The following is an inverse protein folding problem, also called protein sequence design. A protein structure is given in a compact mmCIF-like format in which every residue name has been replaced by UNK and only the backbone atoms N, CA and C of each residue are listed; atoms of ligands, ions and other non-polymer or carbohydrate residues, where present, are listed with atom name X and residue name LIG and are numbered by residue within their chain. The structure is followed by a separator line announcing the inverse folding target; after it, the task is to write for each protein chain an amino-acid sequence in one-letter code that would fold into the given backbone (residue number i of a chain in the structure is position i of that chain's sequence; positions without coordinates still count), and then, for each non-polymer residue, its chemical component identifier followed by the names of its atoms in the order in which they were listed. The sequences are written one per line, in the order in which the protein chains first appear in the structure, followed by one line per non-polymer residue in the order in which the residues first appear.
data_IF_802201242350
#
_entry.id   IF_802201242350
#
_cell.length_a   1.000
_cell.length_b   1.000
_cell.length_c   1.000
_cell.angle_alpha   90.00
_cell.angle_beta   90.00
_cell.angle_gamma   90.00
#
_symmetry.space_group_name_H-M   'P 1'
#
loop_
_entity.id
_entity.type
_entity.pdbx_description
1 polymer ?
#
# COMPACT_ATOMS: atom_id res chain seq x y z
N UNK A 1 -13.93 -4.92 21.28
CA UNK A 1 -12.66 -5.93 20.04
C UNK A 1 -11.80 -5.76 21.05
N UNK A 2 -10.90 -6.46 21.24
CA UNK A 2 -9.62 -6.94 22.23
C UNK A 2 -8.84 -6.37 21.03
N UNK A 3 -8.12 -5.41 21.27
CA UNK A 3 -6.69 -5.43 20.48
C UNK A 3 -6.09 -5.71 21.40
N UNK A 4 -4.83 -7.37 20.86
CA UNK A 4 -4.08 -7.87 20.42
C UNK A 4 -3.11 -7.71 19.77
N UNK A 5 -1.84 -6.88 20.46
CA UNK A 5 -0.46 -6.19 20.32
C UNK A 5 0.21 -7.66 20.73
N UNK A 6 1.50 -7.25 19.52
CA UNK A 6 2.67 -7.91 19.92
C UNK A 6 4.12 -7.73 19.38
N UNK A 7 4.86 -7.67 19.92
CA UNK A 7 6.43 -6.83 19.50
C UNK A 7 6.63 -7.38 17.78
N UNK A 8 6.42 -8.74 17.76
CA UNK A 8 6.46 -9.20 16.06
C UNK A 8 6.18 -8.31 15.23
N UNK A 9 4.59 -7.46 15.38
CA UNK A 9 4.62 -6.37 14.61
C UNK A 9 5.40 -5.44 14.09
N UNK A 10 6.83 -5.08 14.64
CA UNK A 10 8.46 -4.73 14.44
C UNK A 10 8.39 -5.35 13.64
N UNK A 11 8.63 -6.66 13.06
CA UNK A 11 9.37 -7.18 12.28
C UNK A 11 9.74 -6.62 11.12
N UNK A 12 10.45 -6.89 10.49
CA UNK A 12 10.80 -6.23 8.69
C UNK A 12 11.30 -7.78 7.76
N UNK A 13 9.89 -7.92 6.53
CA UNK A 13 10.62 -8.53 5.21
C UNK A 13 10.91 -7.77 4.54
N UNK A 14 11.68 -8.02 3.56
CA UNK A 14 11.95 -7.09 2.29
C UNK A 14 11.57 -8.12 1.04
N UNK A 15 11.13 -7.26 0.64
CA UNK A 15 10.53 -7.53 -1.11
C UNK A 15 10.73 -6.63 -1.54
N UNK A 16 10.69 -7.22 -3.21
CA UNK A 16 11.38 -6.77 -4.21
C UNK A 16 10.27 -5.17 -4.63
N UNK A 17 10.91 -3.91 -5.34
CA UNK A 17 10.47 -2.62 -5.29
C UNK A 17 9.66 -2.77 -6.42
N UNK A 18 10.05 -3.39 -7.22
CA UNK A 18 9.35 -4.26 -8.85
C UNK A 18 8.81 -5.24 -9.19
N UNK A 19 7.44 -6.07 -8.83
CA UNK A 19 6.98 -7.15 -8.69
C UNK A 19 6.42 -7.38 -10.10
N UNK A 20 6.40 -8.42 -10.85
CA UNK A 20 5.47 -9.02 -11.82
C UNK A 20 4.35 -9.37 -11.37
N UNK A 21 3.18 -9.27 -11.37
CA UNK A 21 1.98 -9.30 -11.42
C UNK A 21 1.68 -10.63 -11.77
N UNK A 22 1.06 -11.85 -11.25
CA UNK A 22 1.36 -13.25 -11.70
C UNK A 22 0.13 -13.74 -12.72
N UNK A 23 -0.60 -12.59 -12.82
CA UNK A 23 -2.19 -13.11 -13.66
C UNK A 23 -1.95 -12.31 -14.84
N UNK A 24 -1.65 -10.85 -14.52
CA UNK A 24 -1.29 -10.40 -16.02
C UNK A 24 0.27 -10.04 -16.26
N UNK A 25 1.22 -10.54 -15.57
CA UNK A 25 2.41 -10.13 -16.55
C UNK A 25 2.82 -8.99 -16.49
N UNK A 26 2.70 -7.90 -15.53
CA UNK A 26 2.15 -6.60 -15.85
C UNK A 26 3.52 -6.10 -14.59
N UNK A 27 4.57 -5.22 -14.64
CA UNK A 27 5.45 -4.82 -13.52
C UNK A 27 4.34 -3.76 -12.24
N UNK A 28 5.02 -4.02 -11.32
CA UNK A 28 4.16 -3.40 -10.45
C UNK A 28 4.83 -2.32 -9.36
N UNK A 29 4.61 -1.42 -9.07
CA UNK A 29 5.36 -0.67 -7.76
C UNK A 29 4.81 -1.31 -6.57
N UNK A 30 5.69 -2.24 -5.69
CA UNK A 30 5.44 -2.75 -4.42
C UNK A 30 5.98 -1.95 -3.42
N UNK A 31 5.21 -0.37 -3.63
CA UNK A 31 5.65 0.69 -2.19
C UNK A 31 4.26 0.77 -1.72
N UNK A 32 4.52 1.42 -0.37
CA UNK A 32 3.77 2.50 0.27
C UNK A 32 4.08 3.47 1.40
N UNK A 33 3.54 4.66 1.34
CA UNK A 33 4.44 5.46 2.38
C UNK A 33 4.06 4.98 3.80
N UNK A 34 3.18 4.08 4.25
CA UNK A 34 2.93 3.56 5.64
C UNK A 34 3.71 2.21 6.36
N UNK A 35 3.97 0.99 5.27
CA UNK A 35 4.83 0.21 5.50
C UNK A 35 6.36 0.34 5.36
N UNK A 36 6.70 0.72 4.28
CA UNK A 36 7.85 0.56 3.46
C UNK A 36 8.98 1.50 4.56
N UNK A 37 9.92 1.12 5.35
CA UNK A 37 10.79 1.49 6.15
C UNK A 37 12.38 2.28 5.76
N UNK A 38 12.62 1.35 4.85
CA UNK A 38 13.90 1.52 3.67
C UNK A 38 13.98 1.12 2.21
N UNK A 39 14.97 1.39 2.14
CA UNK A 39 14.94 1.08 0.65
C UNK A 39 16.84 0.14 0.40
N UNK A 40 16.93 -1.03 -0.24
CA UNK A 40 18.41 -1.46 -0.51
C UNK A 40 18.37 -1.46 -2.40
N UNK A 41 20.19 -1.33 -2.05
CA UNK A 41 20.30 -1.20 -3.82
C UNK A 41 21.66 -0.97 -3.53
N UNK A 42 22.08 -1.30 -5.21
CA UNK A 42 23.37 -0.77 -5.18
C UNK A 42 23.81 1.12 -5.68
N UNK A 43 22.31 1.56 -5.84
CA UNK A 43 22.61 3.08 -6.00
C UNK A 43 22.26 3.85 -4.83
N UNK A 44 22.18 3.16 -3.97
CA UNK A 44 21.66 3.99 -2.72
C UNK A 44 22.73 4.12 -1.39
N UNK A 45 23.57 4.94 -2.14
CA UNK A 45 24.83 5.03 -1.59
C UNK A 45 24.88 5.86 -0.13
N UNK A 46 24.08 6.01 0.14
CA UNK A 46 23.86 7.01 1.63
C UNK A 46 22.10 6.80 2.21
N UNK A 47 21.80 7.18 3.40
CA UNK A 47 20.57 7.79 4.16
C UNK A 47 20.12 7.86 3.78
N UNK A 48 20.84 9.18 3.46
CA UNK A 48 20.23 10.80 2.70
C UNK A 48 19.57 9.99 1.56
N UNK A 49 19.92 9.55 0.09
CA UNK A 49 19.75 8.71 -0.84
C UNK A 49 18.42 7.67 -0.91
N UNK A 50 18.38 7.17 -0.04
CA UNK A 50 17.16 6.58 0.60
C UNK A 50 16.07 7.45 0.61
N UNK A 51 15.77 8.16 1.69
CA UNK A 51 15.12 9.05 2.39
C UNK A 51 14.51 10.07 0.92
N UNK A 52 15.54 10.42 0.18
CA UNK A 52 14.58 10.99 -1.35
C UNK A 52 14.62 10.56 -1.81
N UNK A 53 14.78 9.34 -2.02
CA UNK A 53 14.24 8.00 -3.24
C UNK A 53 12.16 7.86 -2.51
N UNK A 54 12.63 7.44 -1.29
CA UNK A 54 11.31 7.10 -0.81
C UNK A 54 10.40 8.28 -0.38
N UNK A 55 11.14 9.40 -0.28
CA UNK A 55 9.79 10.69 -0.44
C UNK A 55 9.39 10.61 -1.89
N UNK A 56 10.74 10.92 -2.76
CA UNK A 56 10.07 11.12 -4.39
C UNK A 56 8.90 10.11 -5.08
N UNK A 57 9.07 8.70 -4.47
CA UNK A 57 8.03 7.25 -5.04
C UNK A 57 6.92 7.62 -4.13
N UNK A 58 6.66 8.11 -2.75
CA UNK A 58 5.50 8.65 -2.02
C UNK A 58 4.73 9.50 -2.73
N UNK A 59 5.54 10.83 -3.22
CA UNK A 59 4.79 11.85 -4.05
C UNK A 59 4.27 11.05 -4.97
N UNK A 60 5.15 10.73 -5.99
CA UNK A 60 5.17 9.69 -8.05
C UNK A 60 3.83 9.31 -7.01
N UNK A 61 3.52 8.53 -6.54
CA UNK A 61 2.51 7.25 -6.58
C UNK A 61 1.36 7.58 -5.68
N UNK A 62 1.05 8.80 -4.84
CA UNK A 62 0.14 9.45 -4.61
C UNK A 62 -0.40 10.84 -5.55
N UNK A 63 0.50 10.88 -6.77
CA UNK A 63 0.14 12.34 -7.28
C UNK A 63 -1.43 12.14 -8.08
N UNK A 64 -2.46 12.97 -8.01
CA UNK A 64 -3.74 12.97 -8.10
C UNK A 64 -4.10 12.70 -10.35
N UNK A 65 -2.79 12.15 -10.59
CA UNK A 65 -3.53 11.66 -12.36
C UNK A 65 -3.68 9.94 -11.87
N UNK A 66 -2.93 9.44 -11.08
CA UNK A 66 -3.15 8.17 -10.41
C UNK A 66 -4.26 7.83 -9.57
N UNK A 67 -5.15 8.44 -9.42
CA UNK A 67 -6.18 8.21 -7.99
C UNK A 67 -7.43 8.27 -8.76
N UNK A 68 -8.48 7.16 -8.07
CA UNK A 68 -9.56 7.29 -8.32
C UNK A 68 -10.43 7.17 -7.06
N UNK A 69 -11.59 7.71 -6.81
CA UNK A 69 -12.34 8.59 -5.91
C UNK A 69 -13.24 7.92 -6.13
N UNK A 70 -13.85 6.53 -4.93
CA UNK A 70 -15.43 5.86 -4.91
C UNK A 70 -15.81 6.62 -3.87
N UNK A 71 -17.29 6.75 -3.87
CA UNK A 71 -18.19 7.83 -3.10
C UNK A 71 -19.36 6.17 -2.96
N UNK A 72 -19.26 5.97 -1.83
CA UNK A 72 -20.20 4.64 -0.83
C UNK A 72 -21.23 5.25 -1.28
N UNK A 73 -21.99 4.15 -1.57
CA UNK A 73 -23.65 4.10 -1.50
C UNK A 73 -23.84 2.85 -0.69
N UNK A 74 -25.19 2.76 -0.26
CA UNK A 74 -25.72 1.61 0.05
C UNK A 74 -26.07 0.48 -0.30
N UNK A 75 -25.18 -0.79 -0.03
CA UNK A 75 -25.65 -1.86 -1.38
C UNK A 75 -24.44 -1.89 -2.54
N UNK A 76 -22.85 -0.96 -2.15
CA UNK A 76 -21.93 -1.00 -3.23
C UNK A 76 -20.70 -2.00 -2.55
N UNK A 77 -20.57 -2.77 -3.38
CA UNK A 77 -19.73 -4.07 -3.13
C UNK A 77 -18.21 -3.38 -4.00
N UNK A 78 -17.10 -3.14 -3.48
CA UNK A 78 -15.53 -2.82 -4.00
C UNK A 78 -15.05 -3.94 -3.88
N UNK A 79 -14.70 -4.07 -4.73
CA UNK A 79 -13.19 -5.76 -4.80
C UNK A 79 -12.09 -4.62 -5.69
N UNK A 80 -10.60 -4.42 -5.28
CA UNK A 80 -9.50 -3.67 -5.81
C UNK A 80 -8.34 -5.00 -5.51
N UNK A 81 -7.51 -5.10 -6.45
CA UNK A 81 -6.34 -5.58 -6.73
C UNK A 81 -5.44 -4.92 -5.36
N UNK A 82 -4.96 -5.67 -4.12
CA UNK A 82 -4.02 -5.47 -3.30
C UNK A 82 -2.92 -5.42 -3.62
N UNK A 83 -2.10 -5.60 -5.11
CA UNK A 83 -0.71 -5.89 -5.35
C UNK A 83 -0.28 -4.80 -6.00
N UNK A 84 -1.52 -4.24 -7.11
CA UNK A 84 -1.02 -3.34 -7.88
C UNK A 84 -1.74 -1.89 -7.51
N UNK A 85 -2.49 -1.56 -6.37
CA UNK A 85 -3.50 -0.35 -5.65
C UNK A 85 -2.77 -0.06 -4.28
N UNK A 86 -2.86 1.12 -4.04
CA UNK A 86 -2.95 2.09 -2.97
C UNK A 86 -4.23 2.39 -2.78
N UNK A 87 -4.72 2.28 -0.81
CA UNK A 87 -5.89 2.71 -1.30
C UNK A 87 -5.47 4.23 0.37
N UNK A 88 -6.40 4.67 0.47
CA UNK A 88 -6.15 5.76 2.21
C UNK A 88 -7.56 5.98 2.16
N UNK A 89 -8.07 5.69 3.66
CA UNK A 89 -9.55 6.59 3.95
C UNK A 89 -8.99 7.90 4.22
N UNK A 90 -10.57 8.29 3.89
CA UNK A 90 -10.79 9.85 4.05
C UNK A 90 -11.46 10.11 5.61
N UNK A 91 -11.22 11.11 6.19
CA UNK A 91 -11.73 11.20 7.50
C UNK A 91 -12.76 12.33 7.52
N UNK A 92 -13.67 12.58 6.00
CA UNK A 92 -14.58 13.63 5.66
C UNK A 92 -15.78 13.93 6.27
N UNK A 93 -16.13 12.85 7.27
CA UNK A 93 -17.75 12.67 7.87
C UNK A 93 -17.89 12.78 9.60
N UNK A 94 -17.71 14.15 10.04
CA UNK A 94 -17.51 14.50 11.43
C UNK A 94 -19.30 14.03 11.65
N UNK A 95 -19.05 13.54 12.92
CA UNK A 95 -20.61 13.37 13.47
C UNK A 95 -21.32 12.24 12.90
N UNK A 96 -20.84 11.48 11.86
CA UNK A 96 -21.60 10.64 10.96
C UNK A 96 -20.97 9.08 11.50
N UNK A 97 -22.33 8.29 11.18
CA UNK A 97 -21.69 6.25 11.47
C UNK A 97 -21.32 5.93 10.41
N UNK A 98 -20.46 5.16 10.39
CA UNK A 98 -19.44 5.03 9.05
C UNK A 98 -19.33 3.35 9.33
N UNK A 99 -20.34 2.47 8.34
CA UNK A 99 -20.06 0.52 8.82
C UNK A 99 -19.41 0.53 7.73
N UNK A 100 -18.28 -0.71 7.28
CA UNK A 100 -17.73 -1.26 6.55
C UNK A 100 -17.93 -2.69 6.94
N UNK A 101 -17.86 -4.27 6.11
CA UNK A 101 -17.64 -5.69 6.16
C UNK A 101 -16.18 -5.19 5.38
N UNK A 102 -15.61 -6.09 5.22
CA UNK A 102 -14.11 -6.38 4.25
C UNK A 102 -13.74 -8.32 4.77
N UNK A 103 -13.56 -8.39 3.69
CA UNK A 103 -12.99 -10.09 3.72
C UNK A 103 -11.82 -9.66 3.03
N UNK A 104 -10.36 -10.70 3.28
CA UNK A 104 -9.30 -10.02 2.21
C UNK A 104 -8.91 -11.71 1.68
N UNK A 105 -8.73 -12.32 0.31
CA UNK A 105 -8.36 -12.96 -0.72
C UNK A 105 -7.12 -13.34 -0.07
N UNK A 106 -6.65 -14.44 0.10
CA UNK A 106 -4.61 -14.66 0.27
C UNK A 106 -4.82 -14.32 -0.87
N UNK A 107 -3.33 -13.71 -1.06
CA UNK A 107 -2.46 -13.74 -2.54
C UNK A 107 -0.78 -14.81 -2.20
N UNK A 108 -0.07 -14.53 -3.56
CA UNK A 108 1.04 -14.88 -3.08
C UNK A 108 2.43 -14.26 -2.60
N UNK A 109 3.57 -14.28 -2.18
CA UNK A 109 4.81 -13.68 -1.90
C UNK A 109 4.95 -13.02 -3.35
N UNK A 110 5.16 -11.25 -2.96
CA UNK A 110 5.79 -10.28 -3.99
C UNK A 110 7.20 -11.14 -4.15
N UNK A 111 7.21 -11.09 -5.90
CA UNK A 111 8.19 -11.76 -6.97
C UNK A 111 8.48 -11.05 -7.63
N UNK A 112 9.74 -11.43 -8.28
CA UNK A 112 10.44 -10.44 -9.73
C UNK A 112 10.05 -11.86 -10.97
#
# INVERSE_FOLDING_TARGET
MDIRTSTDAEDTQEHPLVCVHPETGEQTLFFNGTYVRSLRGSDLDSPAAVEKTLHWLHQWTTHVRFTFRHRWRNGDVVIWDNRSTQHVALNDYPGQRRQLHRTTVAGTPPNK
#
